data_IF_801486005656
#
_entry.id   IF_801486005656
#
_cell.length_a   1.000
_cell.length_b   1.000
_cell.length_c   1.000
_cell.angle_alpha   90.00
_cell.angle_beta   90.00
_cell.angle_gamma   90.00
#
_symmetry.space_group_name_H-M   'P 1'
#
loop_
_entity.id
_entity.type
_entity.pdbx_description
1 polymer ?
#
# COMPACT_ATOMS: atom_id res chain seq x y z
N UNK A 1 8.18 16.86 19.63
CA UNK A 1 9.40 17.19 20.32
C UNK A 1 10.52 16.24 18.84
N UNK A 2 9.60 15.16 18.87
CA UNK A 2 10.58 14.44 17.79
C UNK A 2 11.17 14.50 16.23
N UNK A 3 9.83 15.14 16.08
CA UNK A 3 9.86 16.16 14.57
C UNK A 3 10.80 17.54 14.42
N UNK A 4 11.32 17.87 15.25
CA UNK A 4 12.07 18.91 15.40
C UNK A 4 13.51 18.28 15.00
N UNK A 5 13.77 17.55 16.08
CA UNK A 5 15.35 16.83 16.34
C UNK A 5 15.50 16.33 15.12
N UNK A 6 14.87 16.10 14.00
CA UNK A 6 14.84 15.71 12.36
C UNK A 6 15.32 16.83 11.58
N UNK A 7 14.93 18.13 11.78
CA UNK A 7 14.80 19.22 11.19
C UNK A 7 16.60 19.79 11.95
N UNK A 8 17.09 19.83 13.23
CA UNK A 8 18.41 19.97 13.48
C UNK A 8 19.34 18.79 13.16
N UNK A 9 18.95 17.76 12.70
CA UNK A 9 19.78 16.91 12.58
C UNK A 9 20.62 16.89 11.06
N UNK A 10 19.43 17.34 10.22
CA UNK A 10 19.47 17.96 8.87
C UNK A 10 20.42 19.00 8.47
N UNK A 11 20.07 20.18 9.53
CA UNK A 11 21.12 21.51 9.83
C UNK A 11 22.45 20.94 10.05
N UNK A 12 22.70 20.26 11.14
CA UNK A 12 23.94 19.97 11.02
C UNK A 12 24.60 19.11 10.38
N UNK A 13 23.94 18.17 9.44
CA UNK A 13 24.94 17.48 8.60
C UNK A 13 25.13 18.26 7.64
N UNK A 14 24.15 19.38 7.12
CA UNK A 14 24.39 20.34 6.21
C UNK A 14 25.72 21.22 6.77
N UNK A 15 25.90 21.22 7.68
CA UNK A 15 27.19 22.28 8.42
C UNK A 15 28.06 21.40 7.73
N UNK A 16 27.93 19.76 8.40
CA UNK A 16 29.54 19.38 7.61
C UNK A 16 29.90 19.14 6.97
N UNK A 17 28.57 18.64 5.76
CA UNK A 17 29.19 18.73 4.44
C UNK A 17 29.68 20.38 3.55
N UNK A 18 28.64 21.24 4.22
CA UNK A 18 29.75 22.66 4.25
C UNK A 18 31.08 22.74 4.75
N UNK A 19 31.48 22.61 5.79
CA UNK A 19 32.84 22.62 6.48
C UNK A 19 33.65 21.64 5.41
N UNK A 20 33.39 20.14 5.29
CA UNK A 20 33.89 19.17 4.17
C UNK A 20 33.98 19.90 3.20
N UNK A 21 33.05 21.05 2.36
CA UNK A 21 33.53 21.61 1.37
C UNK A 21 34.20 22.31 1.21
N UNK A 22 34.49 23.27 1.93
CA UNK A 22 35.53 24.40 1.81
C UNK A 22 36.86 23.59 2.24
N UNK A 23 36.91 22.61 3.22
CA UNK A 23 38.68 22.26 3.17
C UNK A 23 39.10 21.24 1.99
N UNK A 24 37.79 20.67 1.28
CA UNK A 24 37.73 20.17 -0.08
C UNK A 24 38.13 21.07 -1.59
N UNK A 25 38.34 21.93 -1.44
CA UNK A 25 37.99 23.26 -2.40
C UNK A 25 39.22 22.48 -3.66
N UNK A 26 40.47 22.25 -3.44
CA UNK A 26 41.03 21.39 -4.73
C UNK A 26 40.29 21.03 -5.38
N UNK A 27 40.59 21.59 -6.60
CA UNK A 27 40.06 21.22 -8.16
C UNK A 27 40.55 20.39 -8.75
N UNK A 28 40.01 19.09 -9.53
CA UNK A 28 40.11 17.59 -9.84
C UNK A 28 39.76 17.86 -11.60
N UNK A 29 40.30 17.05 -12.51
CA UNK A 29 40.18 17.72 -13.78
C UNK A 29 39.41 15.72 -14.08
N UNK A 30 38.46 16.06 -14.52
CA UNK A 30 37.42 15.04 -15.18
C UNK A 30 37.13 14.81 -16.34
N UNK A 31 37.29 13.61 -16.78
CA UNK A 31 37.67 12.94 -18.43
C UNK A 31 35.85 12.06 -18.15
N UNK A 32 34.86 13.51 -19.00
CA UNK A 32 33.63 13.10 -19.23
C UNK A 32 33.88 12.60 -20.81
N UNK A 33 32.81 11.81 -21.43
CA UNK A 33 33.03 11.60 -22.93
C UNK A 33 33.78 12.22 -23.77
N UNK A 34 33.02 13.53 -23.58
CA UNK A 34 33.50 14.55 -24.82
C UNK A 34 34.19 15.22 -24.02
N UNK A 35 34.60 15.82 -22.91
CA UNK A 35 34.91 17.34 -22.26
C UNK A 35 35.33 16.75 -20.84
N UNK A 36 36.57 17.56 -21.04
CA UNK A 36 37.66 17.34 -19.61
C UNK A 36 37.56 18.81 -18.52
N UNK A 37 36.13 19.27 -17.84
CA UNK A 37 36.43 20.35 -16.91
C UNK A 37 37.02 20.08 -15.56
N UNK A 38 37.54 20.94 -15.03
CA UNK A 38 37.78 21.40 -13.45
C UNK A 38 36.52 21.79 -12.60
N UNK A 39 36.23 21.04 -11.55
CA UNK A 39 35.59 21.38 -10.27
C UNK A 39 36.67 20.64 -9.46
N UNK A 40 35.81 21.52 -8.34
CA UNK A 40 36.10 21.01 -6.58
C UNK A 40 35.88 19.46 -6.34
N UNK A 41 36.56 18.80 -6.08
CA UNK A 41 36.15 17.27 -5.47
C UNK A 41 35.30 17.17 -5.09
N UNK A 42 34.51 17.74 -4.30
CA UNK A 42 33.18 18.08 -3.48
C UNK A 42 32.45 17.69 -4.22
N UNK A 43 32.12 18.88 -4.98
CA UNK A 43 31.43 19.08 -6.16
C UNK A 43 30.80 17.66 -7.23
N UNK A 44 31.53 17.36 -7.23
CA UNK A 44 31.28 15.96 -8.02
C UNK A 44 31.34 14.58 -7.70
N UNK A 45 31.53 14.41 -6.24
CA UNK A 45 31.38 13.76 -5.33
C UNK A 45 29.59 13.74 -5.15
N UNK A 46 29.36 15.30 -5.01
CA UNK A 46 27.95 15.44 -4.37
C UNK A 46 26.92 15.11 -5.57
N UNK A 47 27.63 15.24 -6.79
CA UNK A 47 26.76 14.78 -8.51
C UNK A 47 26.98 13.55 -8.63
N UNK A 48 28.02 12.69 -7.94
CA UNK A 48 28.07 11.51 -8.72
C UNK A 48 26.78 10.92 -7.17
N UNK A 49 26.91 10.98 -6.09
CA UNK A 49 26.08 10.52 -5.42
C UNK A 49 24.52 10.85 -5.49
N UNK A 50 24.41 12.11 -6.02
CA UNK A 50 22.82 12.49 -6.44
C UNK A 50 22.38 11.64 -7.74
N UNK A 51 23.43 11.54 -8.80
CA UNK A 51 22.82 10.45 -9.75
C UNK A 51 22.73 9.53 -9.64
N UNK A 52 23.74 8.42 -8.43
CA UNK A 52 23.22 7.10 -8.05
C UNK A 52 21.64 7.26 -7.03
N UNK A 53 21.35 8.43 -6.28
CA UNK A 53 20.50 8.34 -5.91
C UNK A 53 19.28 8.63 -6.79
N UNK A 54 19.17 9.04 -7.86
CA UNK A 54 17.89 9.59 -8.81
C UNK A 54 17.87 8.18 -9.59
N UNK A 55 19.05 7.20 -10.02
CA UNK A 55 18.84 6.03 -10.88
C UNK A 55 18.05 5.02 -9.64
N UNK A 56 18.37 5.10 -8.31
CA UNK A 56 17.42 4.35 -7.67
C UNK A 56 16.13 4.40 -7.34
N UNK A 57 15.89 5.75 -7.18
CA UNK A 57 14.39 6.14 -7.07
C UNK A 57 13.93 6.17 -8.74
N UNK A 58 14.24 6.07 -9.99
CA UNK A 58 14.28 5.44 -11.29
C UNK A 58 13.78 3.99 -11.32
N UNK A 59 14.69 3.54 -10.40
CA UNK A 59 14.26 2.03 -10.40
C UNK A 59 13.47 1.28 -9.35
N UNK A 60 13.40 2.25 -8.39
CA UNK A 60 11.82 2.20 -7.36
C UNK A 60 10.72 2.62 -8.15
N UNK A 61 10.84 3.44 -8.72
CA UNK A 61 9.09 3.66 -9.42
C UNK A 61 8.39 2.50 -10.54
N UNK A 62 9.30 1.41 -10.90
CA UNK A 62 8.76 0.42 -11.73
C UNK A 62 8.07 -0.54 -10.13
N UNK A 63 8.88 -1.30 -9.50
CA UNK A 63 8.45 -1.60 -7.93
C UNK A 63 7.05 -1.07 -7.74
N UNK A 64 7.20 0.35 -7.33
CA UNK A 64 6.02 0.81 -6.87
C UNK A 64 5.08 1.03 -7.57
N UNK A 65 4.98 0.99 -8.69
CA UNK A 65 3.80 0.33 -10.13
C UNK A 65 3.29 -0.71 -9.41
N UNK A 66 4.10 -1.75 -9.94
CA UNK A 66 3.47 -2.97 -9.70
C UNK A 66 2.69 -3.29 -8.33
N UNK A 67 3.79 -3.01 -7.18
CA UNK A 67 2.88 -2.92 -5.52
C UNK A 67 1.70 -2.29 -5.73
N UNK A 68 1.95 -1.31 -6.16
CA UNK A 68 0.22 -0.61 -6.44
C UNK A 68 -0.58 -1.32 -7.28
N UNK A 69 -0.42 -1.78 -7.87
CA UNK A 69 -1.18 -2.54 -9.13
C UNK A 69 -1.98 -3.91 -8.17
N UNK A 70 -0.89 -4.94 -7.25
CA UNK A 70 -1.17 -5.81 -6.90
C UNK A 70 -2.29 -5.12 -5.43
N UNK A 71 -2.33 -3.85 -5.11
CA UNK A 71 -2.99 -3.56 -3.52
C UNK A 71 -4.50 -3.59 -3.89
N UNK A 72 -4.29 -3.07 -5.36
CA UNK A 72 -5.87 -3.06 -6.05
C UNK A 72 -6.08 -4.02 -6.35
N UNK A 73 -5.36 -5.12 -6.72
CA UNK A 73 -6.32 -6.22 -7.11
C UNK A 73 -6.35 -6.77 -5.87
N UNK A 74 -5.63 -6.94 -4.69
CA UNK A 74 -6.13 -7.67 -3.64
C UNK A 74 -7.61 -7.19 -2.96
N UNK A 75 -7.40 -5.90 -3.06
CA UNK A 75 -8.51 -5.05 -2.51
C UNK A 75 -9.81 -5.40 -3.35
N UNK A 76 -9.78 -6.01 -4.14
CA UNK A 76 -11.25 -5.90 -5.21
C UNK A 76 -11.21 -7.68 -5.23
N UNK A 77 -10.22 -8.44 -5.03
CA UNK A 77 -10.15 -9.79 -4.42
C UNK A 77 -11.45 -10.09 -3.33
N UNK A 78 -10.88 -9.40 -2.52
CA UNK A 78 -11.22 -9.46 -0.79
C UNK A 78 -12.64 -8.30 -0.71
N UNK A 79 -12.92 -7.41 -1.66
CA UNK A 79 -14.94 -7.30 -1.91
C UNK A 79 -15.74 -7.84 -2.54
N UNK A 80 -14.61 -8.90 -3.02
CA UNK A 80 -15.80 -9.80 -4.32
C UNK A 80 -15.67 -10.67 -3.14
N UNK A 81 -15.04 -11.26 -2.96
CA UNK A 81 -15.17 -12.49 -1.68
C UNK A 81 -15.96 -11.94 -0.56
N UNK A 82 -16.10 -10.85 0.23
CA UNK A 82 -17.03 -10.15 0.94
C UNK A 82 -18.60 -10.34 0.49
N UNK A 83 -18.26 -9.75 -0.78
CA UNK A 83 -19.87 -10.32 -1.42
C UNK A 83 -20.33 -11.75 -1.80
N UNK A 84 -19.65 -12.57 -2.42
CA UNK A 84 -19.79 -14.07 -2.22
C UNK A 84 -20.04 -15.09 -1.35
N UNK A 85 -19.33 -14.01 0.32
CA UNK A 85 -19.81 -15.08 1.18
C UNK A 85 -21.57 -14.10 1.97
N UNK A 86 -21.87 -13.24 1.88
CA UNK A 86 -23.21 -12.23 2.07
C UNK A 86 -24.31 -13.45 1.49
N UNK A 87 -23.90 -13.45 -0.21
CA UNK A 87 -24.74 -13.95 -1.18
C UNK A 87 -25.10 -15.13 -0.12
N UNK A 88 -24.01 -15.98 -0.29
CA UNK A 88 -24.45 -17.28 0.03
C UNK A 88 -25.16 -17.65 1.83
N UNK A 89 -24.75 -16.27 2.73
CA UNK A 89 -25.66 -16.47 3.81
C UNK A 89 -26.57 -15.86 3.71
N UNK A 90 -27.13 -15.20 2.62
CA UNK A 90 -28.52 -14.32 2.31
C UNK A 90 -29.09 -15.76 2.46
N UNK A 91 -28.60 -16.16 0.91
CA UNK A 91 -29.04 -17.64 0.58
C UNK A 91 -29.50 -18.84 1.59
N UNK A 92 -28.86 -19.02 2.61
CA UNK A 92 -28.84 -20.21 3.79
C UNK A 92 -29.69 -19.89 4.40
N UNK A 93 -29.83 -18.29 4.70
CA UNK A 93 -31.02 -17.98 5.26
C UNK A 93 -32.40 -17.96 5.14
N UNK A 94 -32.46 -17.30 3.65
CA UNK A 94 -33.66 -17.78 3.12
C UNK A 94 -34.44 -19.18 3.36
N UNK A 95 -33.39 -20.02 2.58
CA UNK A 95 -33.59 -21.68 2.45
C UNK A 95 -34.24 -22.39 4.04
N UNK A 96 -33.69 -21.64 4.60
CA UNK A 96 -34.18 -21.98 6.47
C UNK A 96 -35.44 -21.98 7.38
N UNK A 97 -35.49 -20.11 6.46
CA UNK A 97 -36.60 -19.55 6.87
C UNK A 97 -37.95 -20.19 5.91
N UNK A 98 -37.57 -20.82 4.80
CA UNK A 98 -38.66 -21.37 4.15
C UNK A 98 -38.97 -22.64 4.67
N UNK A 99 -37.91 -23.53 4.99
CA UNK A 99 -38.58 -24.74 6.15
C UNK A 99 -39.25 -24.17 7.04
N UNK A 100 -38.93 -23.46 8.19
CA UNK A 100 -39.54 -22.95 9.38
C UNK A 100 -41.52 -22.86 8.82
N UNK A 101 -41.09 -21.84 7.64
CA UNK A 101 -42.27 -21.73 7.21
C UNK A 101 -43.59 -22.77 6.83
N UNK A 102 -42.72 -23.49 6.37
CA UNK A 102 -43.50 -24.95 5.90
C UNK A 102 -43.83 -25.71 7.07
N UNK A 103 -43.27 -25.89 8.34
CA UNK A 103 -43.06 -26.78 9.38
C UNK A 103 -44.49 -25.69 9.88
N UNK A 104 -44.63 -24.60 9.68
CA UNK A 104 -45.66 -23.80 10.60
C UNK A 104 -47.21 -24.22 9.81
N UNK A 105 -46.67 -23.97 8.38
CA UNK A 105 -48.15 -24.17 7.65
C UNK A 105 -48.48 -25.94 8.18
N UNK A 106 -47.54 -26.88 8.24
CA UNK A 106 -48.13 -27.79 8.42
C UNK A 106 -48.44 -28.21 9.68
N UNK A 107 -47.68 -27.78 10.92
CA UNK A 107 -48.33 -27.81 12.19
C UNK A 107 -50.07 -26.93 12.41
N UNK A 108 -50.02 -25.75 11.63
CA UNK A 108 -51.25 -24.98 11.48
C UNK A 108 -52.37 -26.12 11.09
N UNK A 109 -51.99 -26.95 9.80
CA UNK A 109 -53.03 -27.84 8.93
C UNK A 109 -53.75 -29.14 10.19
N UNK A 110 -52.39 -29.40 11.21
CA UNK A 110 -52.90 -30.39 12.03
C UNK A 110 -53.16 -30.33 13.09
N UNK A 111 -53.51 -29.37 13.71
CA UNK A 111 -54.16 -28.53 14.59
C UNK A 111 -55.80 -28.01 14.11
N UNK A 112 -55.71 -27.70 13.07
CA UNK A 112 -56.92 -27.42 12.25
C UNK A 112 -57.47 -28.94 12.27
N UNK A 113 -56.83 -29.97 12.02
CA UNK A 113 -57.57 -31.18 11.61
C UNK A 113 -58.38 -31.61 13.30
N UNK A 114 -56.98 -32.06 13.81
CA UNK A 114 -57.41 -32.36 15.40
C UNK A 114 -58.66 -31.41 16.45
N UNK A 115 -59.05 -30.13 15.91
CA UNK A 115 -60.04 -29.93 16.03
C UNK A 115 -61.20 -29.43 15.83
N UNK A 116 -61.50 -30.09 13.99
CA UNK A 116 -62.31 -30.39 13.39
C UNK A 116 -63.20 -32.42 13.85
N UNK A 117 -62.00 -32.85 14.57
CA UNK A 117 -62.75 -34.00 14.69
C UNK A 117 -63.45 -34.23 16.46
N UNK A 118 -63.13 -32.93 17.28
CA UNK A 118 -63.63 -32.75 17.83
C UNK A 118 -65.16 -32.37 18.45
N UNK A 119 -65.97 -32.43 17.32
CA UNK A 119 -67.57 -32.41 17.53
C UNK A 119 -67.98 -33.82 16.71
#
# INVERSE_FOLDING_TARGET
>A
MKNQWRLISAIFLILIVAVFALLNTQKVKIDLLFWRPAFPLVLVIIMAVLLGALIAVLLSFVTIHQLKKEIKKLKVNESNLEADYQEKYDKKLAKEQAGYQKKINELKSKIAKQQGERF
#
